data_IF_561686861737
#
_entry.id   IF_561686861737
#
_cell.length_a   1.000
_cell.length_b   1.000
_cell.length_c   1.000
_cell.angle_alpha   90.00
_cell.angle_beta   90.00
_cell.angle_gamma   90.00
#
_symmetry.space_group_name_H-M   'P 1'
#
loop_
_entity.id
_entity.type
_entity.pdbx_description
1 polymer ?
#
# COMPACT_ATOMS: atom_id res chain seq x y z
N UNK A 1 -5.87 -2.20 -6.69
CA UNK A 1 -5.88 -2.88 -6.00
C UNK A 1 -3.97 -3.23 -5.48
N UNK A 2 -4.09 -3.31 -3.98
CA UNK A 2 -2.69 -3.84 -3.73
C UNK A 2 -2.57 -5.27 -3.02
N UNK A 3 -1.28 -5.54 -3.34
CA UNK A 3 -0.77 -6.82 -2.65
C UNK A 3 -0.50 -7.22 -1.25
N UNK A 4 -1.70 -7.46 -0.23
CA UNK A 4 -1.32 -7.66 1.42
C UNK A 4 -0.10 -9.28 1.13
N UNK A 5 0.99 -8.95 1.90
CA UNK A 5 1.84 -9.61 2.15
C UNK A 5 1.85 -10.77 3.28
N UNK A 6 0.88 -10.44 4.33
CA UNK A 6 0.14 -10.59 5.50
C UNK A 6 -0.87 -11.97 4.95
N UNK A 7 -2.09 -11.48 4.05
CA UNK A 7 -3.36 -12.37 3.76
C UNK A 7 -2.62 -12.97 2.66
N UNK A 8 -1.62 -12.98 1.34
CA UNK A 8 -1.31 -13.46 0.72
C UNK A 8 -2.39 -12.78 -0.53
N UNK A 9 -3.00 -11.96 -0.42
CA UNK A 9 -3.82 -11.73 -1.50
C UNK A 9 -4.08 -10.22 -2.19
N UNK A 10 -4.97 -9.84 -2.89
CA UNK A 10 -5.42 -8.63 -3.43
C UNK A 10 -6.09 -8.00 -2.80
N UNK A 11 -6.04 -6.72 -1.85
CA UNK A 11 -7.05 -6.03 -1.01
C UNK A 11 -7.06 -4.58 -1.70
N UNK A 12 -7.78 -3.71 -1.45
CA UNK A 12 -7.93 -2.53 -1.97
C UNK A 12 -7.25 -1.58 -0.68
N UNK A 13 -7.22 -2.20 0.46
CA UNK A 13 -6.58 -1.42 1.35
C UNK A 13 -7.63 -0.06 2.02
N UNK A 14 -7.56 0.12 2.73
CA UNK A 14 -8.08 1.59 3.88
C UNK A 14 -6.87 2.46 3.85
N UNK A 15 -7.44 3.83 3.83
CA UNK A 15 -6.76 5.13 4.56
C UNK A 15 -5.66 5.03 3.50
N UNK A 16 -5.63 5.40 1.99
CA UNK A 16 -4.98 5.50 0.61
C UNK A 16 -3.80 6.93 1.23
N UNK A 17 -2.82 6.71 1.20
CA UNK A 17 -2.05 8.37 1.47
C UNK A 17 -0.78 7.72 0.74
N UNK A 18 -0.85 9.27 -0.15
CA UNK A 18 0.43 9.57 -1.51
C UNK A 18 1.58 9.97 -0.52
N UNK A 19 2.21 9.39 -0.45
CA UNK A 19 3.54 9.69 0.37
C UNK A 19 5.05 9.50 -0.57
N UNK A 20 5.83 10.16 -0.69
CA UNK A 20 7.16 9.93 -1.23
C UNK A 20 8.05 9.58 -0.30
N UNK A 21 8.68 8.17 -0.80
CA UNK A 21 9.64 7.35 -0.70
C UNK A 21 11.08 8.62 -0.46
N UNK A 22 11.84 8.02 0.98
CA UNK A 22 13.23 8.30 0.66
C UNK A 22 13.86 8.22 -0.20
N UNK A 23 13.62 7.52 -1.25
CA UNK A 23 14.25 7.34 -2.59
C UNK A 23 13.61 8.31 -3.47
N UNK A 24 12.99 9.35 -3.22
CA UNK A 24 12.19 10.05 -4.02
C UNK A 24 11.20 9.61 -5.03
N UNK A 25 10.69 8.55 -5.05
CA UNK A 25 9.79 7.83 -5.93
C UNK A 25 8.35 8.19 -4.71
N UNK A 26 7.03 8.37 -6.10
CA UNK A 26 5.77 8.51 -5.39
C UNK A 26 5.30 7.08 -5.07
N UNK A 27 4.73 6.61 -4.01
CA UNK A 27 3.71 5.77 -3.45
C UNK A 27 2.96 5.88 -2.76
N UNK A 28 1.79 4.72 -2.76
CA UNK A 28 0.79 5.29 -2.33
C UNK A 28 0.36 4.18 -1.02
N UNK A 29 0.05 4.44 0.25
CA UNK A 29 0.62 4.10 1.73
C UNK A 29 -0.83 3.44 1.35
N UNK A 30 -1.29 2.38 2.37
CA UNK A 30 -2.81 2.19 2.40
C UNK A 30 -2.44 0.91 3.92
N UNK A 31 -3.57 0.53 4.19
CA UNK A 31 -3.71 -0.48 5.70
C UNK A 31 -4.57 -1.43 5.20
N UNK A 32 -4.13 -2.52 5.26
CA UNK A 32 -4.79 -4.10 4.76
C UNK A 32 -6.45 -4.14 6.12
N UNK A 33 -7.70 -3.51 5.51
CA UNK A 33 -8.92 -4.05 6.48
C UNK A 33 -8.62 -5.36 7.13
N UNK A 34 -7.71 -6.60 6.67
CA UNK A 34 -8.39 -7.94 7.02
C UNK A 34 -7.40 -7.98 8.51
N UNK A 35 -5.84 -7.53 8.39
CA UNK A 35 -4.82 -7.78 9.25
C UNK A 35 -4.14 -6.24 9.78
N UNK A 36 -4.89 -5.32 9.45
CA UNK A 36 -4.31 -4.03 9.82
C UNK A 36 -2.59 -3.58 9.28
N UNK A 37 -2.11 -4.74 8.32
CA UNK A 37 -0.61 -4.25 8.19
C UNK A 37 -0.43 -3.11 6.73
N UNK A 38 0.03 -2.51 7.41
CA UNK A 38 0.30 -1.15 5.91
C UNK A 38 1.05 -1.91 4.90
N UNK A 39 0.93 -1.76 3.97
CA UNK A 39 0.93 -1.93 2.51
C UNK A 39 1.52 -1.08 1.53
N UNK A 40 1.75 -0.83 0.75
CA UNK A 40 2.93 0.43 0.07
C UNK A 40 2.46 -0.42 -1.56
N UNK A 41 2.02 0.58 -2.67
CA UNK A 41 2.07 0.68 -4.09
C UNK A 41 2.90 1.43 -4.27
N UNK A 42 4.21 0.74 -4.81
CA UNK A 42 4.80 1.57 -5.42
C UNK A 42 4.28 2.04 -7.11
N UNK A 43 3.43 2.55 -7.30
CA UNK A 43 3.39 2.94 -8.96
C UNK A 43 3.55 4.57 -9.22
N UNK A 44 4.72 4.39 -9.75
CA UNK A 44 4.78 5.42 -10.80
C UNK A 44 3.83 5.48 -11.96
N UNK A 45 2.98 6.56 -11.95
CA UNK A 45 2.89 7.32 -13.22
C UNK A 45 4.62 8.53 -13.59
#
# INVERSE_FOLDING_TARGET
MMYCVKCRAKREGKNHQEVTMKNGKKATKAVCEVCGTTMFKIGGK
#
